data_IF_649402974967
#
_entry.id   IF_649402974967
#
_cell.length_a   1.000
_cell.length_b   1.000
_cell.length_c   1.000
_cell.angle_alpha   90.00
_cell.angle_beta   90.00
_cell.angle_gamma   90.00
#
_symmetry.space_group_name_H-M   'P 1'
#
loop_
_entity.id
_entity.type
_entity.pdbx_description
1 polymer ?
#
# COMPACT_ATOMS: atom_id res chain seq x y z
N UNK A 1 -13.28 -20.57 5.63
CA UNK A 1 -14.07 -19.26 5.97
C UNK A 1 -15.20 -19.36 5.09
N UNK A 2 -16.32 -18.37 5.55
CA UNK A 2 -17.04 -18.34 5.28
C UNK A 2 -17.38 -16.91 4.57
N UNK A 3 -18.04 -16.08 3.41
CA UNK A 3 -17.87 -14.97 3.30
C UNK A 3 -19.32 -14.39 3.30
N UNK A 4 -19.58 -13.22 3.54
CA UNK A 4 -19.11 -12.37 3.71
C UNK A 4 -18.07 -12.40 5.44
N UNK A 5 -17.12 -11.98 5.45
CA UNK A 5 -16.09 -12.01 6.18
C UNK A 5 -16.24 -11.30 7.55
N UNK A 6 -16.40 -11.27 8.96
CA UNK A 6 -17.18 -10.25 9.50
C UNK A 6 -15.18 -9.37 9.77
N UNK A 7 -15.57 -7.86 9.37
CA UNK A 7 -14.27 -7.22 9.79
C UNK A 7 -14.66 -5.86 11.23
N UNK A 8 -15.65 -5.82 11.02
CA UNK A 8 -16.21 -4.93 12.22
C UNK A 8 -17.95 -5.25 12.62
N UNK A 9 -18.44 -5.70 13.74
CA UNK A 9 -19.02 -7.31 14.14
C UNK A 9 -20.71 -5.82 14.17
N UNK A 10 -20.31 -4.85 14.85
CA UNK A 10 -20.99 -3.66 14.88
C UNK A 10 -20.87 -2.15 14.44
N UNK A 11 -21.68 -1.77 13.38
CA UNK A 11 -21.67 -0.24 12.86
C UNK A 11 -22.47 0.63 13.61
N UNK A 12 -21.87 1.83 14.20
CA UNK A 12 -23.15 2.89 14.46
C UNK A 12 -23.75 4.07 12.99
N UNK A 13 -24.57 4.33 13.72
CA UNK A 13 -25.25 5.06 12.11
C UNK A 13 -24.24 6.19 11.86
N UNK A 14 -23.08 6.63 12.27
CA UNK A 14 -21.98 7.74 12.40
C UNK A 14 -21.24 6.98 10.73
N UNK A 15 -20.67 5.67 11.25
CA UNK A 15 -19.99 4.60 10.81
C UNK A 15 -20.39 3.77 9.35
N UNK A 16 -21.78 3.85 9.54
CA UNK A 16 -22.89 3.90 8.61
C UNK A 16 -22.95 4.87 7.25
N UNK A 17 -23.31 6.12 7.85
CA UNK A 17 -22.91 7.39 7.28
C UNK A 17 -21.42 7.86 6.73
N UNK A 18 -20.42 7.23 7.27
CA UNK A 18 -19.09 7.05 6.87
C UNK A 18 -18.79 6.52 5.49
N UNK A 19 -19.10 5.14 5.72
CA UNK A 19 -19.35 4.25 4.34
C UNK A 19 -19.78 4.70 3.05
N UNK A 20 -21.11 5.32 3.21
CA UNK A 20 -22.12 5.69 2.39
C UNK A 20 -21.33 6.56 1.65
N UNK A 21 -20.69 7.74 2.54
CA UNK A 21 -20.26 8.93 1.65
C UNK A 21 -18.68 9.07 1.16
N UNK A 22 -17.95 8.33 1.71
CA UNK A 22 -16.62 7.87 1.72
C UNK A 22 -15.96 6.76 1.00
N UNK A 23 -16.84 5.41 1.48
CA UNK A 23 -16.15 4.12 0.32
C UNK A 23 -17.42 3.70 -0.45
N UNK A 24 -18.25 3.55 0.02
CA UNK A 24 -19.33 3.17 -1.03
C UNK A 24 -19.77 3.99 -2.69
N UNK A 25 -20.03 3.46 -3.85
CA UNK A 25 -20.22 4.28 -4.73
C UNK A 25 -19.00 4.02 -6.31
N UNK A 26 -19.42 4.12 -7.28
CA UNK A 26 -18.73 4.64 -8.15
C UNK A 26 -18.10 5.98 -9.21
N UNK A 27 -18.50 6.95 -7.81
CA UNK A 27 -18.40 7.82 -8.43
C UNK A 27 -17.10 8.99 -8.46
N UNK A 28 -15.83 7.77 -7.47
CA UNK A 28 -14.51 8.29 -7.18
C UNK A 28 -13.86 7.43 -8.28
N UNK A 29 -12.60 7.94 -8.74
CA UNK A 29 -11.67 7.89 -9.52
C UNK A 29 -11.27 6.72 -9.30
N UNK A 30 -11.51 5.87 -8.14
CA UNK A 30 -11.13 4.44 -7.78
C UNK A 30 -12.31 3.80 -7.08
N UNK A 31 -12.43 2.62 -7.45
CA UNK A 31 -13.28 1.73 -6.60
C UNK A 31 -12.63 2.34 -4.61
N UNK A 32 -13.06 2.62 -3.82
CA UNK A 32 -12.45 2.90 -2.28
C UNK A 32 -13.60 1.94 -1.46
N UNK A 33 -14.14 1.29 -2.01
CA UNK A 33 -14.11 -0.21 -0.78
C UNK A 33 -13.52 -0.92 -1.38
N UNK A 34 -12.28 -0.56 -2.15
CA UNK A 34 -11.25 -1.99 -2.51
C UNK A 34 -9.96 -1.45 -2.23
N UNK A 35 -9.43 -2.50 -1.43
CA UNK A 35 -8.28 -2.74 -0.94
C UNK A 35 -7.65 -3.89 -2.14
N UNK A 36 -6.62 -3.15 -2.87
CA UNK A 36 -5.54 -3.65 -3.54
C UNK A 36 -4.02 -3.44 -3.77
N UNK A 37 -3.48 -4.70 -3.36
CA UNK A 37 -1.30 -4.44 -3.22
C UNK A 37 -1.05 -5.85 -4.18
N UNK A 38 0.14 -5.28 -4.86
CA UNK A 38 1.08 -5.94 -5.37
C UNK A 38 2.26 -5.74 -4.72
N UNK A 39 3.01 -7.41 -4.51
CA UNK A 39 4.56 -7.33 -4.06
C UNK A 39 5.06 -8.14 -5.44
N UNK A 40 6.09 -7.77 -5.81
CA UNK A 40 7.04 -8.54 -6.81
C UNK A 40 8.80 -8.37 -6.41
N UNK A 41 9.01 -9.71 -6.27
CA UNK A 41 10.29 -9.83 -6.04
C UNK A 41 11.21 -10.82 -6.69
N UNK A 42 12.39 -10.44 -7.25
CA UNK A 42 12.89 -11.21 -8.03
C UNK A 42 14.58 -11.17 -7.49
N UNK A 43 15.24 -12.50 -7.78
CA UNK A 43 16.68 -12.16 -7.34
C UNK A 43 17.34 -11.55 -9.02
N UNK A 44 18.28 -10.33 -9.02
CA UNK A 44 18.56 -9.29 -9.25
C UNK A 44 20.05 -8.71 -8.79
N UNK A 45 21.44 -8.78 -9.23
CA UNK A 45 22.25 -8.60 -8.90
C UNK A 45 21.96 -6.76 -8.32
N UNK A 46 21.32 -6.23 -8.78
CA UNK A 46 21.09 -4.30 -7.91
C UNK A 46 20.66 -4.88 -6.91
N UNK A 47 19.85 -5.89 -6.51
CA UNK A 47 19.04 -6.50 -5.11
C UNK A 47 19.80 -7.15 -4.12
N UNK A 48 20.93 -7.83 -4.51
CA UNK A 48 21.36 -8.80 -3.59
C UNK A 48 21.24 -9.03 -2.72
N UNK A 49 21.75 -7.43 -2.18
CA UNK A 49 21.74 -7.75 0.00
C UNK A 49 20.22 -8.28 0.09
N UNK A 50 19.34 -7.96 -0.38
CA UNK A 50 17.58 -8.23 0.28
C UNK A 50 17.09 -9.61 -0.46
N UNK A 51 17.83 -9.85 -1.80
CA UNK A 51 17.39 -10.79 -2.72
C UNK A 51 18.17 -12.33 -2.37
N UNK A 52 18.69 -12.25 -1.80
CA UNK A 52 20.14 -13.25 -1.68
C UNK A 52 20.82 -13.83 -3.05
N UNK A 53 20.68 -12.27 -4.13
CA UNK A 53 21.28 -12.97 -5.48
C UNK A 53 22.84 -13.38 -5.17
N UNK A 54 22.83 -14.57 -5.95
CA UNK A 54 24.60 -14.80 -6.21
C UNK A 54 24.82 -15.17 -7.81
N UNK A 55 25.75 -15.33 -8.57
CA UNK A 55 26.09 -16.25 -9.96
C UNK A 55 25.67 -17.41 -9.65
N UNK A 56 25.86 -18.40 -9.17
CA UNK A 56 25.38 -19.67 -9.01
C UNK A 56 23.85 -20.19 -8.69
N UNK A 57 23.14 -19.11 -8.06
CA UNK A 57 21.90 -19.33 -7.89
C UNK A 57 20.87 -18.27 -7.62
N UNK A 58 20.83 -17.76 -8.76
CA UNK A 58 19.92 -17.05 -9.41
C UNK A 58 18.60 -17.61 -10.09
N UNK A 59 17.53 -16.37 -10.21
CA UNK A 59 16.64 -16.49 -10.80
C UNK A 59 15.59 -16.83 -10.27
N UNK A 60 15.38 -17.11 -9.11
CA UNK A 60 14.27 -16.97 -7.44
C UNK A 60 13.10 -15.45 -8.07
N UNK A 61 12.08 -16.02 -8.52
CA UNK A 61 10.69 -14.61 -8.04
C UNK A 61 9.85 -15.27 -6.88
N UNK A 62 9.24 -13.87 -6.47
CA UNK A 62 7.87 -14.30 -5.40
C UNK A 62 7.16 -12.80 -6.33
N UNK A 63 5.89 -13.46 -6.13
CA UNK A 63 4.86 -12.48 -6.63
C UNK A 63 3.96 -12.56 -5.81
N UNK A 64 2.64 -11.99 -5.07
CA UNK A 64 2.07 -11.76 -4.38
C UNK A 64 0.83 -10.51 -4.76
N UNK A 65 -0.18 -10.76 -5.17
CA UNK A 65 -1.04 -9.75 -5.47
C UNK A 65 -2.59 -10.01 -4.90
N UNK A 66 -2.91 -8.98 -3.96
CA UNK A 66 -3.99 -9.30 -3.47
C UNK A 66 -5.73 -8.13 -3.38
N UNK A 67 -6.71 -8.25 -3.57
CA UNK A 67 -7.51 -7.56 -4.44
C UNK A 67 -8.95 -7.94 -2.85
N UNK A 68 -9.00 -7.19 -2.18
CA UNK A 68 -10.55 -7.37 -1.38
C UNK A 68 -11.58 -6.73 -1.62
N UNK A 69 -12.90 -6.36 -1.85
CA UNK A 69 -13.48 -5.91 -1.86
C UNK A 69 -14.55 -5.58 -0.33
N UNK A 70 -14.53 -4.97 0.29
CA UNK A 70 -15.31 -5.03 1.32
C UNK A 70 -17.21 -4.30 1.28
N UNK A 71 -18.03 -4.16 1.94
CA UNK A 71 -19.43 -3.90 1.83
C UNK A 71 -19.70 -3.47 2.99
N UNK A 72 -21.29 -2.98 3.71
CA UNK A 72 -21.80 -3.48 4.22
C UNK A 72 -22.61 -4.59 4.16
N UNK A 73 -22.79 -5.03 5.39
CA UNK A 73 -23.97 -6.76 5.32
C UNK A 73 -25.23 -5.84 6.75
N UNK A 74 -26.15 -6.07 6.27
CA UNK A 74 -27.59 -5.94 6.27
C UNK A 74 -28.46 -7.30 6.64
N UNK A 75 -27.68 -8.47 6.95
CA UNK A 75 -29.01 -9.79 7.61
C UNK A 75 -28.84 -9.42 8.88
N UNK A 76 -27.95 -8.68 10.01
CA UNK A 76 -28.30 -8.29 11.33
C UNK A 76 -29.14 -7.23 11.60
N UNK A 77 -29.49 -6.86 12.58
CA UNK A 77 -30.44 -6.02 13.01
C UNK A 77 -29.19 -4.94 13.15
N UNK A 78 -28.23 -5.02 13.56
CA UNK A 78 -27.25 -3.85 13.31
C UNK A 78 -25.80 -4.13 12.29
N UNK A 79 -25.90 -3.50 11.42
CA UNK A 79 -24.85 -3.19 10.06
C UNK A 79 -23.74 -3.94 10.51
N UNK A 80 -22.69 -4.59 9.56
CA UNK A 80 -21.77 -4.97 10.07
C UNK A 80 -20.85 -4.45 8.74
N UNK A 81 -19.25 -4.26 9.28
CA UNK A 81 -18.84 -3.96 7.84
C UNK A 81 -17.85 -5.22 7.73
N UNK A 82 -18.14 -5.64 6.72
CA UNK A 82 -17.42 -7.19 5.93
C UNK A 82 -16.16 -6.88 4.89
N UNK A 83 -15.30 -8.47 4.83
CA UNK A 83 -14.90 -8.51 3.62
C UNK A 83 -15.78 -9.62 2.50
N UNK A 84 -16.51 -8.59 1.72
CA UNK A 84 -17.35 -9.25 0.84
C UNK A 84 -16.68 -10.39 -0.28
N UNK A 85 -15.98 -9.98 -0.61
CA UNK A 85 -14.76 -10.72 -1.66
C UNK A 85 -13.48 -10.53 -1.73
N UNK A 86 -12.91 -11.58 -1.63
CA UNK A 86 -11.61 -11.79 -1.61
C UNK A 86 -10.80 -12.96 -2.66
N UNK A 87 -9.97 -11.92 -3.10
CA UNK A 87 -8.57 -12.63 -3.81
C UNK A 87 -7.61 -12.64 -3.95
N UNK A 88 -6.37 -13.51 -3.17
CA UNK A 88 -5.40 -13.50 -2.88
C UNK A 88 -4.27 -14.38 -4.04
N UNK A 89 -3.49 -14.22 -4.86
CA UNK A 89 -2.60 -15.15 -5.68
C UNK A 89 -0.98 -14.80 -5.41
N UNK A 90 -0.61 -15.62 -5.06
CA UNK A 90 0.87 -16.22 -5.02
C UNK A 90 1.42 -17.02 -6.38
N UNK A 91 2.49 -16.18 -6.39
CA UNK A 91 3.51 -16.86 -7.99
C UNK A 91 4.97 -17.51 -7.12
N UNK A 92 5.31 -18.49 -6.95
CA UNK A 92 6.55 -18.98 -6.64
C UNK A 92 7.70 -19.48 -8.30
N UNK A 93 8.60 -18.97 -8.70
CA UNK A 93 9.60 -19.58 -9.50
C UNK A 93 10.55 -19.70 -8.48
N UNK A 94 11.01 -21.50 -8.80
CA UNK A 94 12.66 -21.63 -8.01
C UNK A 94 12.74 -22.65 -8.52
N UNK A 95 14.05 -23.58 -7.63
CA UNK A 95 14.46 -24.80 -9.04
C UNK A 95 13.64 -25.82 -8.49
N UNK A 96 13.47 -26.63 -9.51
CA UNK A 96 12.29 -27.86 -9.67
C UNK A 96 12.07 -28.28 -8.17
N UNK A 97 13.30 -28.77 -8.06
CA UNK A 97 13.37 -30.03 -6.63
C UNK A 97 12.28 -29.16 -5.27
N UNK A 98 12.93 -27.67 -5.37
CA UNK A 98 12.17 -26.95 -4.30
C UNK A 98 10.58 -26.74 -4.83
N UNK A 99 10.14 -26.70 -5.94
CA UNK A 99 8.60 -26.18 -6.64
C UNK A 99 7.80 -27.57 -5.87
N UNK A 100 8.84 -28.39 -6.48
CA UNK A 100 8.14 -30.18 -6.24
C UNK A 100 7.78 -30.39 -4.94
N UNK A 101 8.71 -30.52 -3.46
CA UNK A 101 8.79 -30.18 -2.37
C UNK A 101 7.50 -29.10 -2.08
N UNK A 102 7.10 -28.15 -2.32
CA UNK A 102 6.50 -27.12 -2.18
C UNK A 102 5.23 -27.73 -2.41
N UNK A 103 5.04 -28.08 -3.64
CA UNK A 103 3.56 -28.93 -4.21
C UNK A 103 3.36 -29.84 -3.43
N UNK A 104 4.28 -30.75 -2.53
CA UNK A 104 3.25 -31.94 -1.96
C UNK A 104 3.67 -31.08 -0.26
N UNK A 105 3.67 -29.95 0.10
CA UNK A 105 3.61 -29.54 1.45
C UNK A 105 2.17 -28.86 1.22
N UNK A 106 1.87 -28.39 -0.15
CA UNK A 106 1.12 -27.78 -0.53
C UNK A 106 -0.52 -28.71 -0.05
N UNK A 107 0.09 -29.73 -1.08
CA UNK A 107 -1.52 -31.24 -1.09
C UNK A 107 -1.55 -31.42 0.04
N UNK A 108 -0.67 -31.46 0.99
CA UNK A 108 -0.46 -31.87 2.53
C UNK A 108 -1.57 -30.58 3.55
N UNK A 109 -0.91 -29.92 3.15
CA UNK A 109 -1.75 -28.45 3.57
C UNK A 109 -3.41 -28.38 3.35
N UNK A 110 -3.34 -28.78 2.07
CA UNK A 110 -5.31 -28.47 1.79
C UNK A 110 -5.70 -29.90 2.30
N UNK A 111 -5.43 -30.90 2.50
CA UNK A 111 -5.78 -31.89 3.03
C UNK A 111 -5.78 -31.88 4.66
N UNK A 112 -5.12 -31.64 5.41
CA UNK A 112 -4.75 -31.05 6.89
C UNK A 112 -5.69 -29.83 7.11
N UNK A 113 -5.73 -28.96 6.27
CA UNK A 113 -6.49 -27.84 6.17
C UNK A 113 -8.21 -28.10 6.24
N UNK A 114 -8.44 -29.83 5.19
CA UNK A 114 -10.17 -30.13 5.59
C UNK A 114 -10.34 -29.61 4.07
N UNK A 115 -9.25 -29.08 3.00
CA UNK A 115 -10.36 -28.44 1.74
C UNK A 115 -10.70 -29.76 1.14
N UNK A 116 -11.81 -29.94 0.09
CA UNK A 116 -12.24 -30.58 -1.01
C UNK A 116 -11.84 -30.48 -2.12
N UNK A 117 -10.91 -31.78 -2.49
CA UNK A 117 -10.87 -31.35 -4.04
C UNK A 117 -12.19 -31.68 -5.13
N UNK A 118 -12.13 -30.47 -6.24
CA UNK A 118 -13.51 -30.40 -7.04
C UNK A 118 -12.69 -31.28 -8.64
N UNK A 119 -11.55 -30.41 -8.97
CA UNK A 119 -10.62 -31.29 -9.90
C UNK A 119 -9.07 -31.16 -9.41
N UNK A 120 -8.44 -31.99 -10.60
CA UNK A 120 -7.07 -31.93 -10.49
C UNK A 120 -6.30 -30.66 -9.47
N UNK A 121 -6.88 -29.53 -9.98
CA UNK A 121 -5.94 -28.37 -9.91
C UNK A 121 -6.41 -27.27 -8.79
N UNK A 122 -8.27 -27.69 -8.83
CA UNK A 122 -9.16 -26.72 -7.86
C UNK A 122 -9.28 -27.81 -6.59
N UNK A 123 -9.59 -27.02 -5.55
CA UNK A 123 -10.24 -27.15 -4.60
C UNK A 123 -11.36 -26.23 -3.69
N UNK A 124 -11.76 -26.58 -3.08
CA UNK A 124 -12.69 -25.83 -2.34
C UNK A 124 -12.90 -25.79 -0.69
N UNK A 125 -13.35 -24.99 0.19
CA UNK A 125 -13.58 -25.01 1.18
C UNK A 125 -14.56 -24.05 1.80
N UNK A 126 -15.72 -24.15 2.19
CA UNK A 126 -16.77 -23.17 2.62
C UNK A 126 -16.67 -21.96 1.03
N UNK A 127 -17.08 -20.77 1.48
CA UNK A 127 -16.89 -19.87 -0.03
C UNK A 127 -15.59 -20.03 -0.57
N UNK A 128 -14.56 -20.26 -0.22
CA UNK A 128 -13.35 -19.92 -0.90
C UNK A 128 -13.39 -21.27 -1.82
N UNK A 129 -12.54 -21.05 -3.27
CA UNK A 129 -11.98 -21.95 -4.17
C UNK A 129 -10.26 -21.84 -3.84
N UNK A 130 -9.77 -22.72 -4.01
CA UNK A 130 -7.84 -22.60 -4.51
C UNK A 130 -7.61 -23.59 -5.49
N UNK A 131 -6.54 -22.53 -6.35
CA UNK A 131 -6.62 -23.11 -7.55
C UNK A 131 -4.90 -23.19 -7.80
N UNK A 132 -4.34 -24.49 -7.80
CA UNK A 132 -2.96 -24.56 -7.71
C UNK A 132 -2.48 -25.29 -8.66
N UNK A 133 -1.43 -24.41 -9.40
CA UNK A 133 -0.99 -25.17 -10.91
C UNK A 133 0.32 -24.48 -10.96
N UNK A 134 1.42 -25.65 -11.18
CA UNK A 134 2.65 -25.93 -11.93
C UNK A 134 2.99 -25.74 -13.68
N UNK A 135 3.87 -24.66 -13.27
CA UNK A 135 4.40 -24.22 -14.76
C UNK A 135 5.92 -24.47 -15.09
N UNK A 136 6.82 -25.66 -16.23
CA UNK A 136 8.05 -25.49 -16.46
C UNK A 136 8.50 -24.32 -17.26
N UNK A 137 7.57 -23.88 -17.79
CA UNK A 137 7.46 -22.39 -18.14
C UNK A 137 6.40 -22.11 -17.92
N UNK A 138 5.75 -20.49 -17.50
CA UNK A 138 4.89 -19.72 -16.97
C UNK A 138 4.69 -18.89 -18.35
N UNK A 139 3.49 -19.23 -18.71
CA UNK A 139 2.37 -18.63 -19.68
C UNK A 139 2.67 -17.19 -20.00
N UNK A 140 2.85 -16.14 -18.59
CA UNK A 140 3.13 -14.97 -18.71
C UNK A 140 4.64 -14.39 -18.60
N UNK A 141 5.26 -15.53 -18.34
CA UNK A 141 6.83 -15.18 -19.08
C UNK A 141 6.98 -15.72 -20.45
N UNK A 142 6.87 -16.40 -21.01
CA UNK A 142 7.00 -16.99 -22.60
C UNK A 142 6.02 -15.10 -23.03
N UNK A 143 4.80 -14.94 -22.68
CA UNK A 143 4.43 -13.65 -23.12
C UNK A 143 5.24 -12.84 -23.41
N UNK A 144 6.11 -12.61 -22.20
CA UNK A 144 6.90 -11.05 -22.14
C UNK A 144 8.51 -11.86 -22.18
N UNK A 145 8.60 -12.97 -23.28
CA UNK A 145 9.99 -13.20 -23.28
C UNK A 145 10.73 -13.45 -22.70
N UNK A 146 10.04 -13.53 -21.37
CA UNK A 146 11.23 -13.66 -20.22
C UNK A 146 11.75 -14.95 -19.32
N UNK A 147 12.77 -15.54 -19.90
CA UNK A 147 13.76 -16.87 -20.01
C UNK A 147 13.27 -17.21 -18.25
N UNK A 148 12.96 -18.79 -18.65
CA UNK A 148 12.94 -19.62 -16.98
C UNK A 148 14.15 -19.73 -16.96
N UNK A 149 14.81 -19.76 -16.03
CA UNK A 149 15.84 -20.21 -15.96
C UNK A 149 16.41 -21.54 -15.85
N UNK A 150 17.39 -22.44 -16.40
CA UNK A 150 17.30 -24.05 -17.06
C UNK A 150 17.41 -24.58 -15.27
N UNK A 151 16.31 -25.73 -15.48
CA UNK A 151 16.33 -26.55 -14.15
C UNK A 151 15.28 -26.02 -13.07
N UNK A 152 14.27 -24.47 -13.70
CA UNK A 152 13.73 -23.84 -12.47
C UNK A 152 12.15 -24.32 -12.81
N UNK A 153 11.44 -24.29 -12.04
CA UNK A 153 9.61 -24.09 -12.71
C UNK A 153 9.19 -23.47 -11.54
N UNK A 154 7.77 -22.97 -11.59
CA UNK A 154 6.48 -22.25 -10.96
C UNK A 154 5.77 -23.04 -10.32
N UNK A 155 5.36 -22.51 -9.16
CA UNK A 155 3.73 -22.65 -8.78
C UNK A 155 2.99 -21.27 -8.42
N UNK A 156 2.16 -21.33 -9.20
CA UNK A 156 0.80 -20.71 -8.80
C UNK A 156 -0.02 -21.15 -8.12
N UNK A 157 -0.18 -20.39 -6.85
CA UNK A 157 -2.18 -20.60 -5.99
C UNK A 157 -2.63 -19.64 -6.14
N UNK A 158 -4.13 -19.49 -6.29
CA UNK A 158 -4.96 -18.24 -6.33
C UNK A 158 -5.98 -18.85 -5.63
N UNK A 159 -5.93 -17.87 -4.36
CA UNK A 159 -7.05 -17.99 -3.30
C UNK A 159 -8.42 -16.95 -4.30
N UNK A 160 -9.81 -17.49 -4.14
CA UNK A 160 -10.94 -16.40 -4.76
C UNK A 160 -12.08 -16.95 -3.70
N UNK A 161 -13.04 -15.89 -3.38
CA UNK A 161 -14.27 -16.17 -3.11
C UNK A 161 -14.81 -16.74 -3.92
N UNK A 162 -16.20 -17.49 -4.40
CA UNK A 162 -16.65 -18.63 -4.81
C UNK A 162 -17.32 -17.65 -5.91
N UNK A 163 -17.86 -16.96 -5.56
CA UNK A 163 -18.31 -15.73 -6.89
C UNK A 163 -17.41 -14.35 -7.41
N UNK A 164 -16.15 -14.81 -6.91
CA UNK A 164 -15.40 -13.74 -7.52
C UNK A 164 -14.75 -14.32 -8.87
N UNK A 165 -15.05 -12.90 -10.37
CA UNK A 165 -14.74 -12.93 -11.10
C UNK A 165 -13.38 -12.66 -11.72
N UNK A 166 -12.46 -13.40 -11.67
CA UNK A 166 -10.67 -13.09 -12.07
C UNK A 166 -10.87 -12.83 -13.41
N UNK A 167 -11.43 -11.40 -13.55
CA UNK A 167 -11.16 -10.62 -14.65
C UNK A 167 -9.39 -10.45 -15.43
N UNK A 168 -9.70 -10.35 -16.61
CA UNK A 168 -8.22 -10.35 -17.42
C UNK A 168 -7.38 -9.27 -16.94
N UNK A 169 -8.27 -8.15 -16.43
CA UNK A 169 -7.49 -6.55 -15.90
C UNK A 169 -6.86 -7.32 -14.60
N UNK A 170 -7.58 -7.91 -13.73
CA UNK A 170 -6.95 -8.57 -12.23
C UNK A 170 -5.51 -9.55 -12.52
N UNK A 171 -5.94 -10.61 -13.72
CA UNK A 171 -5.13 -11.54 -13.68
C UNK A 171 -3.54 -11.07 -14.36
N UNK A 172 -3.65 -10.04 -15.27
CA UNK A 172 -2.64 -9.70 -15.84
C UNK A 172 -2.01 -8.27 -15.17
N UNK A 173 -2.05 -7.53 -13.87
CA UNK A 173 -1.86 -6.53 -13.22
C UNK A 173 -0.32 -7.35 -12.76
N UNK A 174 -0.01 -7.96 -11.58
CA UNK A 174 0.53 -8.35 -11.02
C UNK A 174 2.47 -8.42 -11.97
N UNK A 175 2.18 -9.51 -13.43
CA UNK A 175 2.88 -9.42 -14.26
C UNK A 175 2.96 -8.28 -15.32
N UNK A 176 2.05 -7.37 -15.30
CA UNK A 176 2.58 -5.52 -15.99
C UNK A 176 3.78 -4.98 -14.93
N UNK A 177 2.88 -5.25 -13.55
CA UNK A 177 3.72 -4.38 -12.48
C UNK A 177 5.45 -4.96 -12.70
N UNK A 178 5.61 -6.38 -12.71
CA UNK A 178 6.37 -6.80 -13.00
C UNK A 178 7.41 -6.41 -14.38
N UNK A 179 6.75 -6.64 -15.55
CA UNK A 179 7.29 -6.08 -16.72
C UNK A 179 8.19 -4.35 -16.33
N UNK A 180 7.89 -3.77 -15.44
CA UNK A 180 7.85 -2.70 -15.18
C UNK A 180 9.48 -2.49 -14.92
N UNK A 181 10.01 -3.61 -14.40
CA UNK A 181 11.37 -3.58 -13.97
C UNK A 181 11.50 -3.17 -12.18
N UNK A 182 13.21 -3.41 -11.95
CA UNK A 182 13.19 -2.75 -10.22
C UNK A 182 13.29 -1.35 -10.79
N UNK A 183 12.95 -0.68 -9.28
CA UNK A 183 12.67 0.33 -9.27
C UNK A 183 13.90 0.95 -9.23
N UNK A 184 13.91 1.90 -9.86
CA UNK A 184 15.42 2.64 -9.95
C UNK A 184 14.74 3.61 -8.80
N UNK A 185 16.07 4.10 -7.97
CA UNK A 185 16.12 4.99 -6.70
C UNK A 185 15.92 6.40 -8.16
N UNK A 186 15.78 7.66 -7.37
CA UNK A 186 16.09 8.97 -7.74
C UNK A 186 17.22 8.90 -6.97
N UNK A 187 18.50 10.20 -8.13
CA UNK A 187 19.40 10.28 -7.52
C UNK A 187 18.97 12.09 -6.63
N UNK A 188 19.25 11.74 -5.20
CA UNK A 188 18.71 13.08 -4.47
C UNK A 188 19.69 14.14 -5.00
N UNK A 189 19.48 15.45 -5.03
CA UNK A 189 19.74 16.49 -5.28
C UNK A 189 20.83 17.11 -3.58
N UNK A 190 20.74 18.48 -3.76
CA UNK A 190 21.31 19.54 -2.75
C UNK A 190 19.93 20.12 -2.14
N UNK A 191 18.92 20.05 -1.31
CA UNK A 191 17.74 20.78 -0.90
C UNK A 191 18.35 21.21 0.11
N UNK A 192 17.90 22.95 0.40
CA UNK A 192 17.87 23.09 1.37
C UNK A 192 17.28 23.08 2.91
N UNK A 193 17.79 23.12 3.63
CA UNK A 193 16.65 22.64 4.88
C UNK A 193 16.51 24.13 5.78
N UNK A 194 15.58 24.25 5.90
CA UNK A 194 14.68 25.39 7.17
C UNK A 194 14.20 24.93 8.23
N UNK A 195 13.87 25.86 9.27
CA UNK A 195 13.35 25.43 10.30
C UNK A 195 11.72 25.11 10.25
N UNK A 196 11.26 26.01 9.31
CA UNK A 196 9.94 26.37 9.28
C UNK A 196 9.28 26.34 7.95
N UNK A 197 7.81 26.66 7.78
CA UNK A 197 7.43 26.21 6.45
C UNK A 197 7.21 28.29 5.57
N UNK A 198 8.06 29.10 6.55
CA UNK A 198 7.70 30.47 6.32
C UNK A 198 8.49 30.79 4.90
N UNK A 199 8.89 30.24 4.13
CA UNK A 199 8.84 30.77 2.91
C UNK A 199 8.48 30.14 1.66
N UNK A 200 6.84 29.44 2.21
CA UNK A 200 6.38 28.81 1.19
C UNK A 200 4.83 30.40 1.26
N UNK A 201 5.12 30.91 2.21
CA UNK A 201 4.22 31.91 1.72
C UNK A 201 4.33 33.25 0.91
N UNK A 202 5.84 32.98 0.43
CA UNK A 202 6.21 33.88 -0.94
C UNK A 202 5.48 33.46 -1.92
N UNK A 203 5.13 31.77 -1.81
CA UNK A 203 4.61 30.61 -3.29
C UNK A 203 2.69 30.14 -2.99
N UNK A 204 2.30 31.35 -2.62
CA UNK A 204 0.84 31.19 -2.73
C UNK A 204 0.07 31.38 -3.69
N UNK A 205 -0.82 30.85 -4.03
CA UNK A 205 -1.36 29.32 -3.45
C UNK A 205 -0.55 28.62 -3.91
N UNK A 206 -0.83 27.16 -2.95
CA UNK A 206 -0.10 26.16 -3.58
C UNK A 206 -0.79 24.46 -3.18
N UNK A 207 -0.31 23.99 -3.75
CA UNK A 207 -1.09 22.53 -3.66
C UNK A 207 -0.30 21.16 -2.53
N UNK A 208 -0.67 20.23 -2.42
CA UNK A 208 -0.38 19.53 -1.04
C UNK A 208 -0.62 17.84 -2.10
N UNK A 209 0.76 17.36 -1.70
CA UNK A 209 0.95 15.71 -1.89
C UNK A 209 1.03 15.63 -0.43
N UNK A 210 0.10 14.03 -0.11
CA UNK A 210 0.33 13.78 0.86
C UNK A 210 0.95 12.08 1.03
N UNK A 211 1.47 11.43 1.82
CA UNK A 211 1.67 10.22 2.16
C UNK A 211 1.60 9.40 3.69
N UNK A 212 2.07 9.07 4.17
CA UNK A 212 1.54 8.55 5.31
C UNK A 212 1.96 9.33 6.75
N UNK A 213 3.08 9.79 6.73
CA UNK A 213 3.21 10.70 7.66
C UNK A 213 1.87 11.73 8.13
N UNK A 214 1.10 11.71 7.41
CA UNK A 214 0.04 12.99 7.92
C UNK A 214 -0.87 11.79 9.10
N UNK A 215 -1.08 10.28 8.36
CA UNK A 215 -2.05 9.77 9.25
C UNK A 215 -1.33 8.70 10.59
N UNK A 216 0.07 8.92 10.61
CA UNK A 216 0.51 8.03 11.69
C UNK A 216 -0.35 7.99 12.91
N UNK A 217 -0.83 9.39 13.38
CA UNK A 217 -1.52 9.25 14.66
C UNK A 217 -2.50 9.07 14.60
N UNK A 218 -3.14 8.84 13.72
CA UNK A 218 -4.73 8.47 13.76
C UNK A 218 -4.69 6.80 13.63
N UNK A 219 -3.00 6.36 14.00
CA UNK A 219 -3.47 4.53 14.08
C UNK A 219 -3.23 3.95 13.03
N UNK A 220 -3.56 4.23 11.94
CA UNK A 220 -3.53 3.99 10.50
C UNK A 220 -1.70 3.17 10.86
N UNK A 221 -2.06 1.65 10.67
CA UNK A 221 -0.52 1.13 10.36
C UNK A 221 0.17 1.53 8.92
N UNK A 222 1.35 1.49 9.42
CA UNK A 222 2.43 1.69 8.55
C UNK A 222 2.70 0.60 7.33
N UNK A 223 3.07 1.14 6.05
CA UNK A 223 3.20 0.01 4.79
C UNK A 223 3.65 -1.39 5.07
N UNK A 224 4.75 -1.23 6.27
CA UNK A 224 5.38 -2.36 6.41
C UNK A 224 4.61 -3.16 7.28
N UNK A 225 3.70 -2.67 8.26
CA UNK A 225 3.02 -4.06 8.38
C UNK A 225 2.08 -4.69 7.39
N UNK A 226 2.29 -4.47 6.22
CA UNK A 226 1.65 -5.14 5.01
C UNK A 226 2.77 -6.63 4.68
N UNK A 227 4.07 -6.41 4.57
CA UNK A 227 5.09 -7.16 4.36
C UNK A 227 4.83 -7.99 5.77
N UNK A 228 4.86 -8.27 7.14
CA UNK A 228 4.27 -8.90 7.62
C UNK A 228 3.07 -9.68 7.01
N UNK A 229 2.11 -8.95 7.10
CA UNK A 229 0.59 -9.69 7.05
C UNK A 229 0.85 -10.70 5.57
N UNK A 230 1.73 -10.50 4.72
CA UNK A 230 1.64 -11.07 3.39
C UNK A 230 3.01 -11.80 3.24
N UNK A 231 3.62 -11.99 4.65
CA UNK A 231 5.28 -12.97 4.56
C UNK A 231 6.31 -11.78 3.43
N UNK A 232 5.99 -10.95 2.70
CA UNK A 232 6.88 -10.29 1.66
C UNK A 232 8.68 -10.60 2.14
N UNK A 233 8.92 -10.24 3.48
CA UNK A 233 10.09 -10.25 3.85
C UNK A 233 10.07 -10.87 5.26
N UNK A 234 11.44 -11.41 5.55
CA UNK A 234 11.75 -12.03 6.69
C UNK A 234 11.41 -10.94 8.25
N UNK A 235 10.69 -10.06 8.26
CA UNK A 235 10.12 -8.99 9.43
C UNK A 235 9.24 -9.64 10.21
N UNK A 236 9.39 -9.69 11.26
CA UNK A 236 8.56 -10.28 12.32
C UNK A 236 8.49 -8.85 13.68
N UNK A 237 9.18 -8.10 13.49
CA UNK A 237 8.95 -6.60 14.11
C UNK A 237 8.48 -5.15 13.84
N UNK A 238 8.18 -4.42 14.36
CA UNK A 238 8.13 -3.00 13.94
C UNK A 238 9.64 -2.37 13.63
N UNK A 239 10.75 -2.79 14.08
CA UNK A 239 12.01 -2.43 14.26
C UNK A 239 12.48 -2.06 12.59
N UNK A 240 13.21 -0.86 12.53
CA UNK A 240 13.72 -0.20 11.17
C UNK A 240 14.79 -0.99 10.89
N UNK A 241 15.50 -2.37 10.76
CA UNK A 241 17.14 -2.64 10.19
C UNK A 241 16.98 -2.39 9.30
N UNK A 242 18.37 -1.64 8.60
CA UNK A 242 18.36 -1.33 7.61
C UNK A 242 17.95 -1.95 5.81
N UNK A 243 17.85 -3.24 6.18
CA UNK A 243 17.43 -4.45 5.19
C UNK A 243 16.68 -5.77 6.36
N UNK A 244 15.49 -5.92 6.09
CA UNK A 244 15.05 -7.48 6.30
C UNK A 244 15.20 -8.04 4.64
N UNK A 245 15.84 -9.25 4.48
CA UNK A 245 15.56 -10.52 3.45
C UNK A 245 14.14 -10.42 2.72
N UNK A 246 14.19 -10.54 1.72
CA UNK A 246 13.36 -11.08 0.89
C UNK A 246 12.65 -12.49 0.78
N UNK A 247 11.14 -12.54 1.54
CA UNK A 247 10.76 -13.91 1.39
C UNK A 247 10.88 -14.51 0.07
N UNK A 248 11.60 -15.34 -0.63
CA UNK A 248 11.47 -16.04 -2.01
C UNK A 248 11.46 -17.40 -2.13
N UNK A 249 12.40 -17.59 -1.38
CA UNK A 249 12.26 -19.26 -1.54
C UNK A 249 10.87 -20.31 -0.96
N UNK A 250 10.67 -21.31 -1.31
CA UNK A 250 9.28 -21.30 -0.88
C UNK A 250 9.47 -22.24 0.37
N UNK A 251 10.61 -23.11 0.96
CA UNK A 251 10.05 -22.96 2.56
C UNK A 251 9.73 -22.01 3.53
N UNK A 252 10.39 -20.87 3.17
CA UNK A 252 10.47 -20.36 3.51
C UNK A 252 8.76 -18.80 3.76
N UNK A 253 7.98 -19.42 2.32
CA UNK A 253 6.91 -18.68 2.47
C UNK A 253 6.10 -19.59 3.09
N UNK A 254 5.25 -19.18 4.24
CA UNK A 254 4.21 -19.25 5.04
C UNK A 254 2.66 -18.68 4.99
N UNK A 255 2.51 -17.78 3.81
CA UNK A 255 1.43 -17.24 3.80
C UNK A 255 -0.11 -18.23 3.11
N UNK A 256 0.96 -19.24 1.68
CA UNK A 256 -0.17 -20.17 1.53
C UNK A 256 -0.43 -20.95 2.20
N UNK A 257 0.57 -21.83 3.38
CA UNK A 257 0.13 -22.44 4.33
C UNK A 257 -0.75 -21.92 5.68
N UNK A 258 -0.62 -20.95 5.66
CA UNK A 258 -1.63 -20.07 6.93
C UNK A 258 -2.91 -19.97 6.32
N UNK A 259 -2.90 -19.38 4.72
CA UNK A 259 -4.56 -19.80 4.22
C UNK A 259 -4.86 -21.03 4.23
N UNK A 260 -4.17 -21.96 3.97
CA UNK A 260 -4.85 -23.45 3.80
C UNK A 260 -5.26 -24.05 5.30
N UNK A 261 -4.63 -23.98 6.22
CA UNK A 261 -4.73 -24.52 7.57
C UNK A 261 -5.82 -23.74 8.39
N UNK A 262 -5.58 -22.14 8.28
CA UNK A 262 -6.82 -21.43 8.79
C UNK A 262 -6.64 -20.02 8.12
N UNK A 263 -7.43 -20.16 7.10
CA UNK A 263 -7.84 -19.22 6.34
C UNK A 263 -8.90 -18.02 7.12
N UNK A 264 -9.46 -18.57 8.18
CA UNK A 264 -10.12 -17.33 9.30
C UNK A 264 -9.09 -16.48 9.98
N UNK A 265 -8.50 -17.16 10.52
CA UNK A 265 -7.22 -16.31 11.28
C UNK A 265 -6.43 -15.56 10.48
N UNK A 266 -6.37 -15.97 9.41
CA UNK A 266 -5.52 -15.16 8.53
C UNK A 266 -6.06 -14.24 7.84
N UNK A 267 -7.29 -14.59 7.64
CA UNK A 267 -8.25 -13.27 6.67
C UNK A 267 -8.34 -12.10 7.99
N UNK A 268 -8.34 -12.20 9.64
CA UNK A 268 -8.17 -11.34 10.74
C UNK A 268 -7.21 -10.57 10.62
N UNK A 269 -6.01 -10.58 9.95
CA UNK A 269 -4.64 -10.61 9.71
C UNK A 269 -4.85 -9.37 8.56
N UNK A 270 -5.32 -9.95 7.65
CA UNK A 270 -5.16 -9.48 6.33
C UNK A 270 -6.13 -8.29 6.36
N UNK A 271 -7.38 -8.14 7.00
CA UNK A 271 -8.16 -6.98 7.14
C UNK A 271 -7.99 -6.23 8.22
N UNK A 272 -6.91 -6.25 8.90
CA UNK A 272 -6.35 -5.38 9.50
C UNK A 272 -6.36 -4.01 9.42
N UNK A 273 -5.43 -3.99 8.08
CA UNK A 273 -5.48 -2.45 7.90
C UNK A 273 -6.40 -1.53 7.05
N UNK A 274 -7.38 -2.05 6.19
CA UNK A 274 -8.68 -1.47 5.95
C UNK A 274 -9.33 -0.77 7.08
N UNK A 275 -9.52 -2.34 8.64
CA UNK A 275 -10.67 -2.07 9.42
C UNK A 275 -10.13 -0.36 10.25
N UNK A 276 -8.28 -0.22 10.64
CA UNK A 276 -7.97 0.66 11.03
C UNK A 276 -8.06 1.57 10.35
N UNK A 277 -8.22 1.86 9.18
CA UNK A 277 -8.15 3.15 8.02
C UNK A 277 -9.98 3.31 8.18
N UNK A 278 -10.74 2.47 8.55
CA UNK A 278 -12.36 2.79 8.20
C UNK A 278 -12.66 3.63 9.93
N UNK A 279 -11.84 3.17 10.77
CA UNK A 279 -11.96 3.50 12.29
C UNK A 279 -10.91 4.60 12.44
N UNK A 280 -10.08 5.04 11.62
CA UNK A 280 -9.30 6.39 11.62
C UNK A 280 -10.16 7.66 11.50
N UNK A 281 -9.38 8.35 12.20
CA UNK A 281 -10.19 9.89 12.28
C UNK A 281 -9.38 10.68 11.79
N UNK A 282 -9.23 11.29 10.88
CA UNK A 282 -8.84 12.59 10.35
C UNK A 282 -8.04 13.53 11.65
N UNK A 283 -6.68 13.52 11.37
CA UNK A 283 -5.33 14.07 12.37
C UNK A 283 -5.79 15.54 12.26
N UNK A 284 -5.35 16.51 13.16
CA UNK A 284 -4.60 17.78 13.21
C UNK A 284 -4.09 18.61 12.17
N UNK A 285 -3.37 17.71 11.39
CA UNK A 285 -2.75 17.95 9.85
C UNK A 285 -3.63 17.96 9.01
N UNK A 286 -4.89 17.09 8.87
CA UNK A 286 -5.88 16.97 8.07
C UNK A 286 -6.83 18.26 8.43
N UNK A 287 -6.92 18.39 9.14
CA UNK A 287 -7.88 19.61 9.84
C UNK A 287 -7.39 21.80 9.59
N UNK A 288 -5.58 21.25 9.57
CA UNK A 288 -5.02 22.19 9.52
C UNK A 288 -5.15 22.44 7.50
N UNK A 289 -4.86 21.43 7.01
CA UNK A 289 -4.65 21.44 6.22
C UNK A 289 -6.27 22.18 5.37
N UNK A 290 -7.36 21.86 5.87
CA UNK A 290 -8.60 21.98 5.66
C UNK A 290 -8.78 23.27 5.74
N UNK A 291 -8.79 24.25 6.86
CA UNK A 291 -8.31 25.60 7.06
C UNK A 291 -7.48 26.13 6.01
N UNK A 292 -6.43 26.40 5.71
CA UNK A 292 -5.62 26.44 4.66
C UNK A 292 -6.18 26.44 3.37
N UNK A 293 -6.71 25.20 3.13
CA UNK A 293 -8.06 25.43 1.54
C UNK A 293 -8.87 26.07 1.47
N UNK A 294 -9.29 26.77 2.67
CA UNK A 294 -10.86 27.53 2.82
C UNK A 294 -10.35 29.12 3.28
N UNK A 295 -9.08 29.01 3.81
CA UNK A 295 -8.76 30.53 3.29
C UNK A 295 -8.11 30.81 1.93
N UNK A 296 -8.17 30.05 0.83
CA UNK A 296 -7.67 29.64 -0.18
C UNK A 296 -6.02 29.85 -0.70
N UNK A 297 -5.06 29.64 0.51
CA UNK A 297 -3.99 29.17 0.76
C UNK A 297 -3.40 28.10 -0.03
N UNK A 298 -4.10 26.98 0.12
CA UNK A 298 -4.12 25.45 -0.27
C UNK A 298 -5.40 25.70 -1.77
N UNK A 299 -4.78 25.29 -2.90
CA UNK A 299 -5.62 25.45 -3.80
C UNK A 299 -5.87 23.51 -4.44
N UNK A 300 -6.25 22.93 -5.14
CA UNK A 300 -6.84 21.97 -6.03
C UNK A 300 -6.96 20.98 -5.00
N UNK A 301 -7.06 19.59 -6.05
CA UNK A 301 -6.83 17.97 -4.84
C UNK A 301 -5.84 18.04 -4.26
N UNK A 302 -5.91 17.19 -3.10
CA UNK A 302 -4.96 16.87 -2.58
C UNK A 302 -4.54 14.84 -3.25
N UNK A 303 -2.81 15.43 -3.75
CA UNK A 303 -2.14 14.09 -4.35
C UNK A 303 -1.90 13.13 -3.37
N UNK A 304 -2.61 11.99 -3.38
CA UNK A 304 -2.92 11.43 -2.32
C UNK A 304 -2.13 10.50 -2.75
N UNK A 305 -1.40 9.13 -1.43
CA UNK A 305 -1.09 7.93 -1.79
C UNK A 305 -1.48 7.02 -0.94
N UNK A 306 -1.59 7.56 0.45
CA UNK A 306 -3.04 6.94 1.28
C UNK A 306 -3.98 6.58 0.99
N UNK A 307 -4.42 4.91 1.11
CA UNK A 307 -5.98 4.27 0.87
C UNK A 307 -6.68 5.05 2.21
N UNK A 308 -6.58 5.22 3.09
CA UNK A 308 -7.54 5.71 4.29
C UNK A 308 -8.60 6.87 4.16
N UNK A 309 -8.22 7.60 2.97
CA UNK A 309 -9.10 8.51 2.84
C UNK A 309 -9.41 9.64 3.73
N UNK A 310 -8.72 9.85 4.82
CA UNK A 310 -8.17 11.07 5.96
C UNK A 310 -8.91 12.26 5.71
N UNK A 311 -8.23 12.73 4.14
CA UNK A 311 -8.32 13.88 3.75
C UNK A 311 -9.69 14.49 3.43
N UNK A 312 -10.05 13.24 2.33
CA UNK A 312 -11.67 13.15 2.43
C UNK A 312 -12.12 13.26 3.71
N UNK A 313 -12.30 12.95 3.56
CA UNK A 313 -12.89 12.55 5.80
C UNK A 313 -13.23 14.42 5.94
N UNK A 314 -11.84 14.76 6.28
CA UNK A 314 -11.61 16.12 6.58
C UNK A 314 -12.05 17.17 5.63
N UNK A 315 -12.97 16.50 4.60
CA UNK A 315 -13.71 17.94 3.89
C UNK A 315 -12.87 18.17 2.56
N UNK A 316 -11.80 18.00 2.24
CA UNK A 316 -10.23 17.61 1.01
C UNK A 316 -11.34 17.14 -0.15
N UNK A 317 -10.68 17.40 -1.36
CA UNK A 317 -10.99 16.58 -2.71
C UNK A 317 -9.36 15.81 -2.61
N UNK A 318 -9.60 14.67 -2.84
CA UNK A 318 -8.87 14.18 -3.15
C UNK A 318 -8.28 13.61 -4.59
N UNK A 319 -6.94 13.14 -5.21
CA UNK A 319 -6.83 12.29 -6.45
C UNK A 319 -5.68 11.64 -6.04
N UNK A 320 -5.77 10.42 -6.15
CA UNK A 320 -5.06 9.39 -5.41
C UNK A 320 -3.92 8.88 -7.01
N UNK A 321 -3.26 9.27 -6.16
CA UNK A 321 -1.66 9.01 -7.25
C UNK A 321 -0.62 7.58 -7.17
N UNK A 322 -1.26 6.76 -6.24
CA UNK A 322 -0.45 5.29 -5.73
C UNK A 322 -1.74 4.37 -6.82
N UNK A 323 -1.54 4.35 -7.99
CA UNK A 323 -1.85 2.92 -8.76
C UNK A 323 -1.03 1.69 -9.39
N UNK A 324 -2.00 0.82 -9.98
CA UNK A 324 -1.11 -0.06 -10.44
C UNK A 324 -1.18 -0.30 -11.70
N UNK A 325 -2.23 0.01 -12.09
CA UNK A 325 -2.88 0.33 -14.04
C UNK A 325 -1.56 0.66 -14.18
N UNK A 326 -1.36 1.99 -13.80
CA UNK A 326 -0.92 3.62 -14.51
C UNK A 326 0.86 3.39 -13.46
N UNK A 327 2.19 3.14 -14.12
CA UNK A 327 2.90 3.62 -12.98
C UNK A 327 3.15 4.91 -13.04
N UNK A 328 2.97 5.93 -13.65
CA UNK A 328 3.02 7.41 -13.61
C UNK A 328 1.47 7.77 -13.89
N UNK A 329 0.53 8.08 -12.96
CA UNK A 329 -0.75 8.69 -13.63
C UNK A 329 -1.02 10.34 -13.49
N UNK A 330 -1.60 10.81 -14.04
CA UNK A 330 -1.53 12.01 -14.61
C UNK A 330 -1.56 12.81 -12.98
N UNK A 331 -1.15 14.08 -12.78
CA UNK A 331 -1.29 14.71 -11.38
C UNK A 331 -2.26 16.01 -12.03
N UNK A 332 -3.61 16.09 -11.27
CA UNK A 332 -3.91 17.45 -12.01
C UNK A 332 -3.38 18.80 -10.93
N UNK A 333 -2.36 19.23 -11.14
CA UNK A 333 -2.01 20.34 -11.11
C UNK A 333 -3.01 21.62 -11.25
N UNK A 334 -3.34 22.21 -10.15
CA UNK A 334 -4.35 23.43 -9.89
C UNK A 334 -3.14 24.55 -10.93
N UNK A 335 -4.48 25.01 -11.97
CA UNK A 335 -3.06 26.37 -13.02
C UNK A 335 -2.97 27.28 -12.08
N UNK A 336 -3.49 27.64 -10.71
CA UNK A 336 -2.65 28.97 -10.24
C UNK A 336 -1.94 28.83 -9.23
N UNK A 337 -1.56 27.03 -8.22
CA UNK A 337 -0.51 26.87 -7.56
C UNK A 337 0.90 26.94 -7.92
N UNK A 338 1.70 28.03 -7.20
CA UNK A 338 2.53 28.44 -7.44
C UNK A 338 4.08 27.12 -6.89
N UNK A 339 3.44 26.58 -5.91
CA UNK A 339 4.15 25.68 -5.07
C UNK A 339 3.74 24.19 -4.85
N UNK A 340 4.32 23.18 -4.45
CA UNK A 340 3.85 21.99 -4.55
C UNK A 340 4.86 22.09 -2.93
N UNK A 341 3.59 21.38 -1.91
CA UNK A 341 3.88 20.80 -0.41
C UNK A 341 3.72 19.01 -0.10
N UNK A 342 4.55 18.65 -0.05
CA UNK A 342 4.85 17.66 0.05
C UNK A 342 5.23 16.80 1.61
N UNK A 343 4.10 16.21 2.12
CA UNK A 343 4.37 15.25 3.48
C UNK A 343 4.28 13.87 3.82
N UNK A 344 5.27 13.57 4.00
CA UNK A 344 5.13 12.33 4.49
C UNK A 344 5.86 11.23 3.72
N UNK A 345 5.94 11.77 2.50
CA UNK A 345 6.72 10.68 1.29
C UNK A 345 8.34 10.79 1.22
N UNK A 346 8.44 9.44 1.58
CA UNK A 346 10.01 9.09 1.30
C UNK A 346 10.58 9.38 -0.05
N UNK A 347 9.96 9.20 -1.22
CA UNK A 347 10.72 9.09 -2.46
C UNK A 347 9.38 9.57 -3.41
N UNK A 348 9.59 10.12 -4.76
CA UNK A 348 8.56 10.67 -5.43
C UNK A 348 8.37 9.49 -7.24
N UNK A 349 7.50 8.18 -6.38
CA UNK A 349 7.52 7.05 -7.47
C UNK A 349 6.38 7.17 -8.38
N UNK A 350 5.88 8.04 -7.99
CA UNK A 350 4.86 9.04 -9.31
C UNK A 350 5.30 10.14 -10.04
N UNK A 351 6.34 10.48 -10.09
CA UNK A 351 6.91 11.35 -10.66
C UNK A 351 6.11 13.27 -10.24
N UNK A 352 5.29 13.38 -9.12
CA UNK A 352 4.47 14.36 -8.99
C UNK A 352 5.53 15.76 -8.57
N UNK A 353 6.57 15.68 -7.89
CA UNK A 353 7.44 16.19 -7.52
C UNK A 353 8.29 16.76 -8.82
N UNK A 354 8.94 16.10 -9.88
CA UNK A 354 9.86 15.78 -10.77
C UNK A 354 8.67 16.90 -11.48
N UNK A 355 7.48 16.32 -11.98
CA UNK A 355 6.12 17.21 -12.85
C UNK A 355 6.24 18.58 -11.97
N UNK A 356 6.04 18.86 -10.81
CA UNK A 356 5.85 20.26 -10.41
C UNK A 356 6.91 21.20 -10.67
N UNK A 357 8.24 20.41 -10.70
CA UNK A 357 9.44 21.61 -10.60
C UNK A 357 9.18 21.87 -12.63
N UNK A 358 9.01 20.62 -13.46
CA UNK A 358 8.71 20.82 -14.70
C UNK A 358 7.83 22.19 -15.09
N UNK A 359 6.73 22.29 -14.19
CA UNK A 359 6.01 23.50 -14.28
C UNK A 359 6.00 24.55 -14.16
N UNK A 360 7.52 24.59 -13.44
CA UNK A 360 7.82 25.77 -12.71
C UNK A 360 7.28 26.27 -11.13
N UNK A 361 6.69 25.17 -10.54
CA UNK A 361 6.40 25.50 -8.72
C UNK A 361 7.67 24.86 -8.13
N UNK A 362 7.80 25.48 -7.59
CA UNK A 362 8.60 25.82 -6.23
C UNK A 362 8.19 24.54 -5.08
N UNK A 363 9.04 23.43 -4.62
CA UNK A 363 8.80 22.42 -4.03
C UNK A 363 8.97 22.49 -3.07
N UNK A 364 8.40 22.43 -1.63
CA UNK A 364 8.42 22.14 -0.03
C UNK A 364 8.40 20.44 0.37
N UNK A 365 9.11 20.08 1.44
CA UNK A 365 9.23 18.86 1.68
C UNK A 365 8.65 19.03 2.97
N UNK A 366 7.98 18.36 4.45
CA UNK A 366 7.83 18.11 5.22
C UNK A 366 8.04 16.52 5.68
N UNK A 367 9.07 16.10 6.51
CA UNK A 367 9.35 14.64 6.59
C UNK A 367 10.41 14.83 7.91
N UNK A 368 10.30 14.00 8.76
CA UNK A 368 11.18 13.79 9.68
C UNK A 368 12.71 13.02 9.33
N UNK A 369 12.73 12.89 8.34
CA UNK A 369 14.23 12.10 7.60
C UNK A 369 14.41 11.02 8.24
N UNK A 370 13.62 10.32 8.93
CA UNK A 370 13.76 8.59 9.97
C UNK A 370 13.06 9.19 11.18
N UNK A 371 13.27 8.26 12.03
CA UNK A 371 12.49 7.82 13.26
C UNK A 371 13.30 7.27 14.65
N UNK A 372 12.18 7.55 15.57
CA UNK A 372 13.32 7.16 17.00
C UNK A 372 13.21 5.61 17.16
N UNK A 373 14.20 5.34 17.49
CA UNK A 373 13.99 3.41 18.01
C UNK A 373 14.99 2.94 18.80
N UNK A 374 14.12 2.61 19.66
CA UNK A 374 15.44 1.97 21.22
C UNK A 374 15.98 3.48 21.83
N UNK A 375 15.57 4.98 21.72
CA UNK A 375 16.43 5.72 22.28
C UNK A 375 17.19 6.40 21.60
N UNK A 376 17.27 6.23 19.88
CA UNK A 376 18.36 6.23 18.91
C UNK A 376 17.45 6.69 18.24
N UNK A 377 18.08 7.62 17.20
CA UNK A 377 17.21 8.36 15.89
C UNK A 377 18.04 7.75 14.75
N UNK A 378 17.46 7.20 14.08
CA UNK A 378 17.75 6.16 13.08
C UNK A 378 17.06 6.98 11.63
N UNK A 379 18.47 7.89 10.88
CA UNK A 379 18.18 8.51 9.77
C UNK A 379 17.65 7.69 8.58
N UNK A 380 16.47 8.10 8.02
CA UNK A 380 16.35 7.96 6.65
C UNK A 380 16.05 9.06 5.81
N UNK A 381 16.76 9.57 5.00
CA UNK A 381 17.04 10.89 4.16
C UNK A 381 15.80 10.43 2.58
N UNK A 382 15.12 11.29 2.93
CA UNK A 382 14.29 11.57 1.75
C UNK A 382 15.43 11.42 0.31
N UNK A 383 14.06 10.63 -0.45
CA UNK A 383 15.00 10.06 -2.25
C UNK A 383 14.57 11.25 -3.25
N UNK A 384 13.55 12.28 -3.23
CA UNK A 384 13.26 13.21 -3.94
C UNK A 384 13.48 14.45 -3.96
N UNK A 385 14.17 14.88 -3.46
CA UNK A 385 14.76 16.23 -3.17
C UNK A 385 15.42 16.59 -4.31
N UNK A 386 15.72 17.49 -4.63
CA UNK A 386 16.51 18.15 -5.59
C UNK A 386 17.20 19.32 -5.25
N UNK A 387 17.96 19.98 -6.35
CA UNK A 387 18.72 21.63 -6.04
C UNK A 387 17.48 22.55 -6.42
N UNK A 388 17.16 23.31 -5.28
CA UNK A 388 16.56 24.31 -5.26
C UNK A 388 15.16 23.98 -4.17
N UNK A 389 14.69 22.77 -3.96
CA UNK A 389 13.80 22.30 -2.86
C UNK A 389 14.28 22.99 -1.57
N UNK A 390 13.08 23.18 -0.68
CA UNK A 390 13.20 22.77 0.67
C UNK A 390 13.02 21.73 1.29
N UNK A 391 13.25 21.51 2.13
CA UNK A 391 13.00 20.34 3.11
C UNK A 391 12.92 21.09 4.79
N UNK A 392 11.80 21.18 5.71
CA UNK A 392 11.43 21.19 6.91
C UNK A 392 11.30 19.83 8.03
N UNK A 393 12.53 19.26 8.22
CA UNK A 393 12.65 18.20 8.97
C UNK A 393 12.26 18.31 10.12
N UNK A 394 10.51 17.79 10.29
CA UNK A 394 9.62 17.96 11.15
C UNK A 394 8.53 16.71 11.33
N UNK A 395 8.33 16.75 12.59
CA UNK A 395 6.41 15.99 11.99
C UNK A 395 5.51 16.87 10.97
N UNK A 396 4.42 16.42 10.98
CA UNK A 396 3.59 16.76 10.19
C UNK A 396 2.30 17.98 10.83
N UNK A 397 1.96 17.23 11.92
CA UNK A 397 1.09 17.94 12.80
C UNK A 397 1.72 19.43 13.14
N UNK A 398 2.77 19.53 14.03
CA UNK A 398 3.18 20.60 14.39
C UNK A 398 3.64 21.81 13.20
N UNK A 399 3.93 21.04 12.34
CA UNK A 399 4.36 21.95 11.29
C UNK A 399 3.25 22.72 10.48
N UNK A 400 2.20 22.23 10.09
CA UNK A 400 0.97 22.63 9.61
C UNK A 400 0.41 23.27 10.66
N UNK A 401 -0.07 22.93 11.81
CA UNK A 401 -0.46 24.17 12.61
C UNK A 401 0.33 25.70 12.87
N UNK A 402 1.64 25.31 12.51
CA UNK A 402 2.62 26.29 12.59
C UNK A 402 2.16 27.19 11.50
N UNK A 403 2.60 26.96 10.50
CA UNK A 403 1.96 27.54 8.72
C UNK A 403 0.73 28.22 9.05
N UNK A 404 -0.26 27.69 10.23
CA UNK A 404 -1.66 28.11 9.84
C UNK A 404 -1.78 29.19 10.80
N UNK A 405 -0.65 29.43 11.86
CA UNK A 405 -0.51 30.34 13.00
C UNK A 405 0.39 31.26 11.92
N UNK A 406 1.30 30.98 11.57
CA UNK A 406 2.10 32.36 10.05
C UNK A 406 0.91 33.19 9.30
N UNK A 407 0.47 32.39 9.00
CA UNK A 407 -0.75 32.51 7.52
C UNK A 407 -1.98 33.40 8.44
N UNK A 408 -1.94 33.79 9.78
CA UNK A 408 -3.00 34.54 10.54
C UNK A 408 -4.46 33.35 10.70
N UNK A 409 -4.24 32.19 10.71
CA UNK A 409 -5.65 30.91 10.69
C UNK A 409 -5.55 30.36 11.93
N UNK A 410 -6.84 30.42 12.64
CA UNK A 410 -7.06 29.64 13.97
C UNK A 410 -7.09 28.30 13.25
N UNK A 411 -6.31 27.41 13.98
CA UNK A 411 -6.65 25.68 13.16
C UNK A 411 -8.16 25.37 14.53
N UNK A 412 -8.80 24.29 13.89
CA UNK A 412 -9.83 24.02 15.05
C UNK A 412 -8.31 22.62 16.00
N UNK A 413 -8.23 23.09 16.87
CA UNK A 413 -7.75 21.64 17.81
C UNK A 413 -8.88 20.48 17.64
N UNK A 414 -8.37 19.99 17.58
CA UNK A 414 -9.96 18.70 18.06
C UNK A 414 -9.29 18.34 19.42
N UNK A 415 -10.50 18.90 20.00
CA UNK A 415 -10.06 18.10 21.60
C UNK A 415 -9.29 16.98 21.49
N UNK A 416 -8.47 16.79 21.91
CA UNK A 416 -7.78 15.28 22.10
C UNK A 416 -8.85 14.48 22.73
N UNK A 417 -9.20 13.30 22.91
CA UNK A 417 -10.05 12.01 23.31
C UNK A 417 -8.59 11.83 24.54
N UNK A 418 -8.80 12.02 25.85
CA UNK A 418 -8.02 11.65 26.68
C UNK A 418 -7.86 10.31 26.62
N UNK A 419 -7.05 9.50 26.41
CA UNK A 419 -6.75 8.46 26.62
C UNK A 419 -6.11 7.94 27.67
#
# INVERSE_FOLDING_TARGET
MFLPHPVIEQLDDAQVATWEKHFAGAGHERPRAIEEGIWRRTQDPANAVQSGWSEDENGRRRIVHYRYRYDLDYTYPVPRLVLAELYLYTSVLAPKAEIDEYRDNVRSWLTEGGWRQIDDTLWSKGDLRVNVISYDSHPQDERASRATPAGFCSLDVVFVSEDFEVTRTVRQMPWNVLAGGIRIKDERGNPTYADDLSELSEYLPFQVEIGCGTSVEAGVPPLHFLHQAYRVTERTDNVMKQTHPFVLSPPKDTLVREMLLDATAKADELVTMFRKSFLAEPTAAHHALKALHDAGHFVGPVLQHNFDLLAARAGLQEHFVRRYDQKIPPAPFHPEAKALLIIGLHADRRSVAKRARERGMKVFFVDTEGLEEFGEYMPYPLEGPQDGDVIVKAEAIPTLVELCRQLGMNTPVPAQAAV
#
